data_IF_678197459460
#
_entry.id   IF_678197459460
#
_cell.length_a   1.000
_cell.length_b   1.000
_cell.length_c   1.000
_cell.angle_alpha   90.00
_cell.angle_beta   90.00
_cell.angle_gamma   90.00
#
_symmetry.space_group_name_H-M   'P 1'
#
loop_
_entity.id
_entity.type
_entity.pdbx_description
1 polymer ?
#
# COMPACT_ATOMS: atom_id res chain seq x y z
N UNK A 1 -37.07 11.25 -14.07
CA UNK A 1 -36.93 10.78 -13.09
C UNK A 1 -35.44 11.01 -12.44
N UNK A 2 -34.86 11.38 -11.28
CA UNK A 2 -33.19 11.80 -11.40
C UNK A 2 -32.69 10.41 -10.90
N UNK A 3 -31.60 10.20 -11.45
CA UNK A 3 -30.92 9.10 -11.05
C UNK A 3 -30.38 9.60 -9.70
N UNK A 4 -30.72 8.59 -8.98
CA UNK A 4 -30.00 8.39 -7.26
C UNK A 4 -28.43 8.62 -7.99
N UNK A 5 -27.73 9.65 -7.43
CA UNK A 5 -26.33 9.68 -7.82
C UNK A 5 -25.48 8.68 -6.43
N UNK A 6 -25.32 7.49 -7.47
CA UNK A 6 -23.81 6.51 -7.01
C UNK A 6 -23.32 7.73 -6.03
N UNK A 7 -22.91 6.82 -4.78
CA UNK A 7 -21.94 7.31 -3.86
C UNK A 7 -20.46 7.09 -4.52
N UNK A 8 -19.52 8.12 -3.90
CA UNK A 8 -18.36 8.21 -5.06
C UNK A 8 -17.59 7.09 -4.85
N UNK A 9 -17.07 6.28 -5.42
CA UNK A 9 -16.00 5.00 -5.44
C UNK A 9 -15.04 5.47 -4.53
N UNK A 10 -14.41 4.90 -3.36
CA UNK A 10 -13.44 4.94 -2.59
C UNK A 10 -12.35 4.65 -3.34
N UNK A 11 -11.43 4.99 -3.20
CA UNK A 11 -9.98 4.80 -3.87
C UNK A 11 -8.85 4.55 -3.52
N UNK A 12 -9.01 4.63 -1.99
CA UNK A 12 -7.85 4.06 -1.32
C UNK A 12 -9.10 3.37 -0.45
N UNK A 13 -8.34 2.29 0.63
CA UNK A 13 -8.89 1.97 1.68
C UNK A 13 -7.65 1.80 3.03
N UNK A 14 -8.01 1.84 4.06
CA UNK A 14 -7.22 1.20 5.09
C UNK A 14 -7.84 -0.39 5.39
N UNK A 15 -6.88 -1.01 6.15
CA UNK A 15 -6.77 -2.94 6.50
C UNK A 15 -6.47 -3.27 7.59
N UNK A 16 -7.67 -2.55 8.67
CA UNK A 16 -7.28 -3.07 10.03
C UNK A 16 -7.68 -4.30 10.48
N UNK A 17 -7.95 -5.62 9.22
CA UNK A 17 -8.14 -7.06 9.48
C UNK A 17 -6.46 -7.41 9.15
N UNK A 18 -5.74 -6.73 8.73
CA UNK A 18 -4.50 -7.49 8.58
C UNK A 18 -3.86 -7.13 9.56
N UNK A 19 -4.12 -6.04 10.80
CA UNK A 19 -3.47 -5.80 11.58
C UNK A 19 -2.58 -7.19 12.73
N UNK A 20 -3.69 -8.40 12.97
CA UNK A 20 -3.45 -9.62 13.68
C UNK A 20 -1.76 -10.08 12.99
N UNK A 21 -1.43 -10.20 11.34
CA UNK A 21 -0.63 -10.59 10.79
C UNK A 21 0.97 -9.72 10.68
N UNK A 22 0.52 -8.37 10.87
CA UNK A 22 1.68 -7.26 11.37
C UNK A 22 2.26 -7.54 12.44
N UNK A 23 0.92 -7.58 14.29
CA UNK A 23 1.23 -7.13 14.89
C UNK A 23 2.35 -8.72 15.58
N UNK A 24 1.91 -9.80 14.59
CA UNK A 24 2.41 -11.22 14.98
C UNK A 24 3.97 -11.10 14.47
N UNK A 25 4.40 -10.46 13.40
CA UNK A 25 5.89 -10.23 12.64
C UNK A 25 6.62 -9.23 13.93
N UNK A 26 5.53 -8.23 14.35
CA UNK A 26 6.58 -7.25 15.19
C UNK A 26 6.98 -7.85 16.74
N UNK A 27 5.78 -8.44 17.32
CA UNK A 27 5.83 -9.21 18.66
C UNK A 27 7.27 -10.33 18.75
N UNK A 28 7.65 -10.79 17.42
CA UNK A 28 8.74 -11.80 17.18
C UNK A 28 9.92 -11.06 17.04
N UNK A 29 10.04 -9.14 17.38
CA UNK A 29 11.44 -8.67 18.41
C UNK A 29 10.86 -7.73 19.16
N UNK A 30 9.63 -8.34 19.75
CA UNK A 30 9.34 -7.34 20.85
C UNK A 30 9.26 -6.22 20.59
N UNK A 31 8.14 -5.59 19.30
CA UNK A 31 7.33 -4.37 19.01
C UNK A 31 6.25 -4.47 19.41
N UNK A 32 5.52 -3.55 19.81
CA UNK A 32 3.98 -3.56 20.19
C UNK A 32 3.30 -2.15 19.31
N UNK A 33 2.91 -2.52 18.21
CA UNK A 33 1.91 -1.36 17.93
C UNK A 33 0.67 -1.42 17.16
N UNK A 34 -0.22 -0.50 17.70
CA UNK A 34 -1.66 -0.81 17.48
C UNK A 34 -1.98 0.02 16.04
N UNK A 35 -2.94 -0.81 15.28
CA UNK A 35 -3.84 0.14 14.11
C UNK A 35 -4.29 0.91 14.29
N UNK A 36 -3.95 2.40 13.93
CA UNK A 36 -4.81 3.55 13.59
C UNK A 36 -6.20 3.22 12.64
N UNK A 37 -7.13 3.20 12.74
CA UNK A 37 -8.12 2.93 11.75
C UNK A 37 -9.06 4.76 11.33
N UNK A 38 -7.56 5.51 11.18
CA UNK A 38 -7.87 6.97 10.98
C UNK A 38 -6.90 7.53 9.80
N UNK A 39 -7.37 7.64 8.97
CA UNK A 39 -6.24 8.38 7.26
C UNK A 39 -6.34 9.62 7.80
N UNK A 40 -5.14 9.94 8.60
CA UNK A 40 -5.28 11.10 8.89
C UNK A 40 -3.10 11.66 8.24
N UNK A 41 -2.83 12.78 7.64
CA UNK A 41 -1.71 12.54 7.02
C UNK A 41 -1.26 13.94 8.39
N UNK A 42 -1.63 14.63 8.44
CA UNK A 42 -1.43 15.82 8.70
C UNK A 42 -0.28 15.45 10.64
N UNK A 43 -1.24 14.10 11.33
CA UNK A 43 -0.15 13.87 12.28
C UNK A 43 0.61 12.69 12.41
N UNK A 44 1.08 11.85 11.26
CA UNK A 44 2.25 11.20 11.35
C UNK A 44 3.41 11.39 11.39
N UNK A 45 4.11 10.81 12.61
CA UNK A 45 6.17 11.07 12.35
C UNK A 45 6.56 10.26 11.43
N UNK A 46 6.26 9.39 10.91
CA UNK A 46 6.85 8.90 9.74
C UNK A 46 5.96 8.17 8.51
N UNK A 47 6.18 8.62 7.42
CA UNK A 47 5.72 7.75 6.09
C UNK A 47 6.60 7.72 5.61
N UNK A 48 6.07 6.42 4.75
CA UNK A 48 6.40 5.82 3.57
C UNK A 48 5.85 5.21 2.49
N UNK A 49 5.61 6.08 0.95
CA UNK A 49 5.33 5.45 -0.21
C UNK A 49 6.49 3.91 -0.39
N UNK A 50 5.26 2.59 -0.91
CA UNK A 50 5.92 1.42 -1.29
C UNK A 50 4.82 0.76 -1.86
N UNK A 51 5.27 -0.25 -2.05
CA UNK A 51 4.48 -1.16 -2.77
C UNK A 51 4.52 -2.70 -2.66
N UNK A 52 2.43 -3.44 -2.14
CA UNK A 52 3.07 -5.04 -2.06
C UNK A 52 2.02 -5.41 -2.96
N UNK A 53 2.09 -6.71 -3.50
CA UNK A 53 1.35 -7.74 -3.96
C UNK A 53 -0.21 -8.28 -4.06
N UNK A 54 -1.20 -7.77 -4.81
CA UNK A 54 -2.06 -8.69 -4.56
C UNK A 54 -3.15 -8.64 -6.64
N UNK A 55 -4.18 -8.91 -5.87
CA UNK A 55 -4.92 -8.74 -7.41
C UNK A 55 -6.35 -7.81 -7.24
N UNK A 56 -6.97 -7.47 -8.66
CA UNK A 56 -7.59 -6.47 -8.69
C UNK A 56 -8.54 -7.38 -9.34
N UNK A 57 -10.68 -7.02 -9.07
CA UNK A 57 -11.37 -8.20 -9.22
C UNK A 57 -11.99 -6.63 -10.00
N UNK A 58 -12.77 -6.36 -10.93
CA UNK A 58 -13.75 -5.38 -11.62
C UNK A 58 -15.01 -5.89 -11.25
N UNK A 59 -15.67 -4.74 -10.28
CA UNK A 59 -16.99 -5.33 -9.75
C UNK A 59 -18.33 -4.84 -10.20
N UNK A 60 -18.32 -4.20 -11.86
CA UNK A 60 -18.77 -3.71 -12.82
C UNK A 60 -19.49 -5.23 -13.54
N UNK A 61 -20.84 -5.12 -12.88
CA UNK A 61 -21.65 -6.78 -13.69
C UNK A 61 -21.88 -6.49 -15.26
N UNK A 62 -21.58 -5.17 -15.53
CA UNK A 62 -21.75 -4.93 -17.79
C UNK A 62 -20.41 -5.05 -18.01
N UNK A 63 -19.09 -5.39 -17.20
CA UNK A 63 -17.95 -5.34 -17.65
C UNK A 63 -17.51 -6.88 -17.76
N UNK A 64 -17.02 -7.15 -19.11
CA UNK A 64 -16.78 -8.80 -19.02
C UNK A 64 -15.29 -8.97 -18.41
N UNK A 65 -14.56 -8.31 -18.05
CA UNK A 65 -13.17 -8.37 -17.75
C UNK A 65 -13.91 -8.77 -16.17
N UNK A 66 -12.91 -9.67 -15.70
CA UNK A 66 -12.45 -10.54 -14.44
C UNK A 66 -11.89 -9.75 -13.43
N UNK A 67 -11.04 -8.89 -13.89
CA UNK A 67 -10.34 -7.86 -13.09
C UNK A 67 -8.94 -8.12 -13.87
N UNK A 68 -7.51 -7.72 -12.78
CA UNK A 68 -6.45 -8.06 -13.19
C UNK A 68 -4.85 -7.70 -12.25
N UNK A 69 -3.94 -8.45 -12.19
CA UNK A 69 -3.15 -8.12 -11.15
C UNK A 69 -1.99 -7.23 -11.68
N UNK A 70 -2.05 -6.40 -11.26
CA UNK A 70 -0.79 -5.44 -11.44
C UNK A 70 0.57 -5.88 -11.32
N UNK A 71 0.50 -6.95 -10.12
CA UNK A 71 1.91 -7.05 -8.93
C UNK A 71 2.82 -5.97 -8.57
N UNK A 72 2.05 -4.95 -8.38
CA UNK A 72 2.19 -3.61 -7.77
C UNK A 72 1.25 -2.80 -7.34
N UNK A 73 1.19 -2.97 -6.09
CA UNK A 73 -0.48 -2.27 -5.56
C UNK A 73 0.57 -1.33 -4.69
N UNK A 74 0.00 0.05 -4.61
CA UNK A 74 1.11 1.33 -4.21
C UNK A 74 -0.30 1.37 -2.53
N UNK A 75 0.72 1.52 -1.98
CA UNK A 75 0.66 1.87 -0.77
C UNK A 75 1.14 3.16 -0.24
N UNK A 76 0.55 3.64 1.01
CA UNK A 76 1.69 4.48 1.93
C UNK A 76 1.41 4.08 3.47
N UNK A 77 2.45 3.80 3.79
CA UNK A 77 2.69 3.34 5.42
C UNK A 77 2.89 4.50 6.17
N UNK A 78 2.02 4.45 7.35
CA UNK A 78 2.42 5.82 8.56
C UNK A 78 2.69 5.30 9.68
N UNK A 79 3.38 5.72 10.74
CA UNK A 79 3.54 5.63 12.31
C UNK A 79 2.90 6.68 12.77
N UNK A 80 2.20 6.86 13.41
CA UNK A 80 2.14 8.14 14.64
C UNK A 80 2.58 7.83 16.09
N UNK A 81 2.25 8.60 16.85
CA UNK A 81 2.44 8.91 18.35
C UNK A 81 1.77 8.01 18.99
N UNK A 82 2.34 7.37 19.97
CA UNK A 82 1.75 6.40 20.73
C UNK A 82 1.65 4.83 20.12
N UNK A 83 2.64 5.04 19.55
CA UNK A 83 3.01 2.96 19.09
C UNK A 83 2.01 2.99 18.34
N UNK A 84 1.59 3.80 17.34
CA UNK A 84 0.35 3.52 16.12
C UNK A 84 0.66 3.64 14.79
N UNK A 85 0.07 3.16 13.97
CA UNK A 85 0.43 2.92 12.69
C UNK A 85 -1.19 2.29 12.27
N UNK A 86 -1.22 2.68 10.25
CA UNK A 86 -1.85 2.38 9.38
C UNK A 86 -1.45 2.60 8.04
N UNK A 87 -2.03 1.69 6.92
CA UNK A 87 -1.60 1.93 5.76
C UNK A 87 -2.71 1.48 4.77
N UNK A 88 -2.27 3.12 4.05
CA UNK A 88 -3.22 3.41 3.21
C UNK A 88 -2.99 3.02 2.01
N UNK A 89 -4.09 2.00 1.25
CA UNK A 89 -3.70 1.19 0.38
C UNK A 89 -4.76 1.54 -1.24
N UNK A 90 -3.65 1.89 -2.25
CA UNK A 90 -4.58 2.77 -3.21
C UNK A 90 -4.99 1.26 -3.95
N UNK A 91 -6.21 1.99 -4.20
CA UNK A 91 -6.86 1.27 -5.32
C UNK A 91 -6.57 1.35 -6.87
N UNK A 92 -6.96 0.10 -8.12
CA UNK A 92 -6.82 0.37 -9.23
C UNK A 92 -8.42 0.14 -9.67
N UNK A 93 -7.86 0.81 -11.20
CA UNK A 93 -8.85 0.72 -11.90
C UNK A 93 -8.87 -0.16 -13.34
N UNK A 94 -10.25 -0.98 -13.22
CA UNK A 94 -10.51 -1.99 -14.34
C UNK A 94 -10.16 -1.39 -15.94
N UNK A 95 -9.24 -2.08 -16.40
CA UNK A 95 -8.61 -1.36 -17.91
C UNK A 95 -9.57 -1.62 -19.15
N UNK A 96 -10.56 -2.02 -19.12
CA UNK A 96 -11.83 -1.97 -19.76
C UNK A 96 -13.20 -1.11 -19.67
N UNK A 97 -13.44 -1.06 -18.26
CA UNK A 97 -14.27 -0.05 -17.92
C UNK A 97 -14.13 1.04 -16.90
N UNK A 98 -13.04 0.90 -16.20
CA UNK A 98 -12.27 2.49 -15.95
C UNK A 98 -13.12 2.72 -14.61
N UNK A 99 -13.94 1.76 -13.50
CA UNK A 99 -14.40 1.45 -12.94
C UNK A 99 -13.51 1.33 -11.70
N UNK A 100 -13.28 1.67 -10.43
CA UNK A 100 -12.66 1.39 -9.65
C UNK A 100 -13.43 -0.08 -9.08
N UNK A 101 -12.59 -1.13 -8.54
CA UNK A 101 -12.61 -1.98 -8.52
C UNK A 101 -11.93 -3.31 -7.26
N UNK A 102 -12.09 -3.91 -6.47
CA UNK A 102 -12.25 -4.46 -5.37
C UNK A 102 -10.99 -5.22 -5.28
N UNK A 103 -9.90 -4.64 -4.41
CA UNK A 103 -8.82 -5.21 -4.15
C UNK A 103 -8.56 -6.60 -3.23
N UNK A 104 -8.08 -7.61 -3.21
CA UNK A 104 -7.79 -8.88 -2.67
C UNK A 104 -6.00 -8.59 -2.87
N UNK A 105 -5.45 -8.65 -1.21
CA UNK A 105 -4.10 -8.23 -1.14
C UNK A 105 -3.65 -9.40 -1.04
N UNK A 106 -1.97 -9.67 -1.15
CA UNK A 106 -1.57 -10.87 -1.03
C UNK A 106 -0.94 -10.50 1.14
N UNK A 107 -2.14 -11.12 2.24
CA UNK A 107 -1.68 -10.79 3.15
C UNK A 107 0.21 -11.02 3.77
N UNK A 108 0.52 -11.80 3.61
CA UNK A 108 1.39 -12.37 3.68
C UNK A 108 2.31 -10.96 3.28
N UNK A 109 2.82 -11.06 1.87
CA UNK A 109 3.32 -9.34 1.55
C UNK A 109 3.09 -8.40 2.19
N UNK A 110 2.14 -8.34 2.00
CA UNK A 110 1.27 -6.42 2.84
C UNK A 110 2.02 -6.47 4.27
N UNK A 111 1.90 -7.92 5.40
CA UNK A 111 2.46 -8.06 6.25
C UNK A 111 3.48 -7.56 6.81
N UNK A 112 4.69 -8.37 5.36
CA UNK A 112 5.95 -8.30 5.81
C UNK A 112 6.81 -6.83 5.06
N UNK A 113 5.71 -6.50 4.33
CA UNK A 113 6.19 -4.90 4.14
C UNK A 113 6.40 -3.67 4.81
N UNK A 114 5.09 -4.20 5.55
CA UNK A 114 4.29 -3.56 6.18
C UNK A 114 5.20 -3.08 7.65
N UNK A 115 5.59 -4.18 8.21
CA UNK A 115 6.48 -4.35 9.50
C UNK A 115 7.67 -4.28 9.15
N UNK A 116 7.85 -4.48 8.28
CA UNK A 116 9.37 -4.09 7.44
C UNK A 116 9.91 -2.39 8.24
N UNK A 117 9.19 -1.93 7.51
CA UNK A 117 9.28 0.16 7.51
C UNK A 117 8.83 0.29 9.27
N UNK A 118 8.09 -0.15 9.67
CA UNK A 118 7.84 -0.44 11.18
C UNK A 118 8.63 -0.75 12.47
N UNK A 119 9.60 -1.87 12.13
CA UNK A 119 11.12 -2.33 12.67
C UNK A 119 12.02 -0.93 12.21
N UNK A 120 12.16 -0.78 10.87
CA UNK A 120 13.29 0.12 10.64
C UNK A 120 13.07 1.54 11.83
N UNK A 121 11.82 2.47 11.69
CA UNK A 121 11.75 3.39 12.18
C UNK A 121 11.65 3.15 13.55
N UNK A 122 11.29 1.67 14.59
CA UNK A 122 11.97 1.86 15.51
C UNK A 122 13.19 1.25 15.90
N UNK A 123 14.39 1.89 15.26
CA UNK A 123 15.85 1.63 14.93
C UNK A 123 15.70 0.39 14.80
N UNK A 124 15.56 -1.21 14.61
CA UNK A 124 15.96 -2.21 14.38
C UNK A 124 16.43 -2.25 13.15
N UNK A 125 17.58 -2.97 13.17
CA UNK A 125 18.24 -3.64 11.88
C UNK A 125 17.78 -4.83 11.53
N UNK A 126 16.92 -4.04 10.40
CA UNK A 126 16.58 -5.00 9.49
C UNK A 126 17.17 -5.29 7.86
N UNK A 127 17.30 -6.45 7.35
CA UNK A 127 18.11 -6.98 6.17
C UNK A 127 17.16 -6.06 5.06
N UNK A 128 17.56 -5.62 3.89
CA UNK A 128 17.17 -5.32 2.98
C UNK A 128 16.63 -6.46 2.09
N UNK A 129 15.93 -6.21 1.68
CA UNK A 129 15.28 -7.11 1.06
C UNK A 129 15.92 -7.22 -0.83
N UNK A 130 16.22 -8.08 -0.75
CA UNK A 130 17.13 -8.61 -2.40
C UNK A 130 15.75 -8.44 -3.17
N UNK A 131 15.79 -7.22 -3.47
CA UNK A 131 15.04 -6.85 -4.99
C UNK A 131 15.79 -6.77 -5.80
N UNK A 132 16.36 -8.57 -6.56
CA UNK A 132 17.38 -8.53 -7.62
C UNK A 132 16.00 -8.74 -8.67
N UNK A 133 15.37 -7.35 -9.75
CA UNK A 133 14.87 -7.14 -10.25
C UNK A 133 13.84 -5.90 -11.13
N UNK A 134 14.74 -5.66 -12.36
CA UNK A 134 13.09 -4.43 -13.07
C UNK A 134 11.92 -5.08 -13.11
N UNK A 135 11.15 -4.33 -12.00
CA UNK A 135 9.66 -5.47 -12.70
C UNK A 135 9.14 -4.71 -13.90
N UNK A 136 9.31 -5.93 -14.80
CA UNK A 136 8.53 -5.62 -16.04
C UNK A 136 7.02 -6.00 -15.90
N UNK A 137 6.34 -6.06 -14.83
CA UNK A 137 5.42 -6.54 -14.93
C UNK A 137 4.32 -5.61 -15.33
N UNK A 138 2.90 -5.91 -15.42
CA UNK A 138 1.98 -5.11 -15.95
C UNK A 138 1.55 -4.05 -15.08
N UNK A 139 2.25 -3.05 -14.47
CA UNK A 139 1.60 -2.00 -13.57
C UNK A 139 1.15 -0.92 -14.78
N UNK A 140 0.35 -0.49 -14.59
CA UNK A 140 -0.60 0.57 -15.75
C UNK A 140 -0.35 1.92 -14.63
N UNK A 141 0.19 2.90 -14.71
CA UNK A 141 0.11 3.72 -13.83
C UNK A 141 -0.92 4.61 -14.18
N UNK A 142 -2.06 4.79 -15.45
CA UNK A 142 -2.98 5.33 -15.38
C UNK A 142 -4.40 4.72 -15.43
N UNK A 143 -4.04 3.38 -13.97
CA UNK A 143 -5.24 2.95 -13.80
C UNK A 143 -5.00 2.71 -12.39
N UNK A 144 -3.83 3.35 -11.33
CA UNK A 144 -3.51 3.43 -10.58
C UNK A 144 -3.72 4.56 -9.49
N UNK A 145 -4.43 4.38 -8.49
CA UNK A 145 -5.07 5.68 -8.08
C UNK A 145 -3.51 6.19 -6.83
N UNK A 146 -3.17 5.51 -6.75
CA UNK A 146 -1.51 6.26 -6.22
C UNK A 146 -0.75 6.82 -6.81
N UNK A 147 -0.54 6.25 -8.35
CA UNK A 147 0.44 7.04 -9.49
C UNK A 147 -0.52 8.40 -9.52
N UNK A 148 -1.92 8.23 -9.44
CA UNK A 148 -3.01 9.84 -10.42
C UNK A 148 -2.67 10.54 -9.13
N UNK A 149 -2.13 10.29 -7.84
CA UNK A 149 -2.00 11.03 -6.36
C UNK A 149 -0.42 11.36 -6.11
N UNK A 150 0.64 10.78 -7.04
CA UNK A 150 2.01 10.81 -6.79
C UNK A 150 2.77 9.61 -5.58
N UNK A 151 1.75 9.13 -4.78
CA UNK A 151 2.05 8.13 -4.21
C UNK A 151 2.25 6.61 -4.35
N UNK A 152 2.74 6.57 -5.68
CA UNK A 152 3.35 4.91 -6.35
C UNK A 152 4.61 5.49 -6.91
N UNK A 153 5.50 4.96 -5.56
CA UNK A 153 6.91 5.27 -6.36
C UNK A 153 7.47 4.50 -7.39
N UNK A 154 8.04 4.94 -8.65
CA UNK A 154 8.39 3.83 -9.85
C UNK A 154 9.74 2.86 -9.22
N UNK A 155 9.71 2.02 -10.04
CA UNK A 155 10.23 0.77 -8.98
C UNK A 155 11.46 1.04 -9.39
N UNK A 156 12.62 2.18 -9.22
CA UNK A 156 14.03 2.34 -9.05
C UNK A 156 14.20 3.63 -7.92
N UNK A 157 13.63 4.37 -7.42
CA UNK A 157 13.80 5.36 -7.20
C UNK A 157 13.17 5.29 -5.72
N UNK A 158 13.90 4.03 -4.89
CA UNK A 158 13.32 5.18 -3.13
C UNK A 158 14.49 3.70 -2.36
N UNK A 159 16.02 3.78 -2.78
CA UNK A 159 16.76 3.70 -1.77
C UNK A 159 17.85 4.32 -1.98
N UNK A 160 18.95 4.55 -3.33
CA UNK A 160 20.08 4.65 -3.50
C UNK A 160 19.62 6.37 -3.24
N UNK A 161 18.33 7.52 -3.34
CA UNK A 161 18.51 8.76 -3.55
C UNK A 161 18.39 8.80 -1.88
N UNK A 162 17.62 7.98 -0.97
CA UNK A 162 17.56 8.36 0.64
C UNK A 162 19.03 8.16 0.93
N UNK A 163 20.08 7.15 0.61
CA UNK A 163 21.14 6.76 0.85
C UNK A 163 22.19 8.12 0.07
N UNK A 164 22.02 8.82 -0.57
CA UNK A 164 23.16 9.75 -0.80
C UNK A 164 22.68 11.08 0.28
N UNK A 165 21.62 11.02 0.50
CA UNK A 165 21.23 12.17 1.41
C UNK A 165 21.39 11.77 2.38
N UNK A 166 22.00 10.97 3.26
CA UNK A 166 23.16 10.69 4.72
C UNK A 166 24.20 10.40 4.74
N UNK A 167 25.09 10.79 3.72
CA UNK A 167 26.44 11.22 3.20
C UNK A 167 26.95 12.59 3.97
N UNK A 168 26.16 13.03 4.88
CA UNK A 168 27.21 14.20 5.52
C UNK A 168 27.18 13.96 6.74
#
# INVERSE_FOLDING_TARGET
MPRKGGKAAKLWSLHPKLHDDVARLLDEEGLQLDFFDVDDEDTNIEERDTNVMGRFICQNHRCYSSGWSSKKIAITIRMYSQERYNARVYHQRCRNCQAVGRLILDSECYAERVTYWLKRWNGLKVQRPDYSGQSRGPHDSELCEGCRVGHCPNSNEDLASVLASLSI
#
